data_IF_421695436066
#
_entry.id   IF_421695436066
#
_cell.length_a   1.000
_cell.length_b   1.000
_cell.length_c   1.000
_cell.angle_alpha   90.00
_cell.angle_beta   90.00
_cell.angle_gamma   90.00
#
_symmetry.space_group_name_H-M   'P 1'
#
loop_
_entity.id
_entity.type
_entity.pdbx_description
1 polymer ?
#
# COMPACT_ATOMS: atom_id res chain seq x y z
N UNK A 1 6.64 -12.37 17.85
CA UNK A 1 5.98 -12.75 17.07
C UNK A 1 6.57 -11.52 15.46
N UNK A 2 6.90 -10.23 15.93
CA UNK A 2 7.05 -8.90 14.46
C UNK A 2 8.75 -9.11 14.38
N UNK A 3 9.31 -9.87 14.84
CA UNK A 3 10.68 -10.42 14.07
C UNK A 3 10.89 -11.73 13.28
N UNK A 4 9.62 -12.27 12.36
CA UNK A 4 9.81 -12.85 11.72
C UNK A 4 9.24 -12.50 10.54
N UNK A 5 10.22 -12.71 9.28
CA UNK A 5 9.77 -12.03 7.67
C UNK A 5 8.75 -12.50 7.57
N UNK A 6 8.61 -14.07 7.48
CA UNK A 6 7.10 -14.32 7.27
C UNK A 6 5.72 -13.82 7.53
N UNK A 7 6.14 -13.27 8.85
CA UNK A 7 4.58 -13.22 9.47
C UNK A 7 4.60 -11.62 9.03
N UNK A 8 5.53 -10.80 9.08
CA UNK A 8 5.55 -9.64 8.56
C UNK A 8 5.41 -9.42 7.07
N UNK A 9 5.07 -10.68 6.38
CA UNK A 9 4.96 -10.46 4.98
C UNK A 9 3.02 -11.20 4.98
N UNK A 10 2.93 -11.71 5.62
CA UNK A 10 1.56 -12.05 6.08
C UNK A 10 0.60 -10.51 6.36
N UNK A 11 1.74 -9.94 7.56
CA UNK A 11 0.55 -8.81 7.96
C UNK A 11 0.75 -7.36 6.62
N UNK A 12 1.87 -7.64 6.16
CA UNK A 12 1.74 -6.70 5.06
C UNK A 12 0.98 -7.18 4.09
N UNK A 13 0.58 -8.45 3.73
CA UNK A 13 -0.31 -8.99 3.00
C UNK A 13 -1.63 -8.50 2.98
N UNK A 14 -1.95 -9.09 4.39
CA UNK A 14 -3.17 -8.76 5.00
C UNK A 14 -3.89 -7.20 4.65
N UNK A 15 -2.97 -6.46 5.17
CA UNK A 15 -3.48 -4.92 5.35
C UNK A 15 -3.73 -4.39 3.54
N UNK A 16 -2.90 -4.55 2.40
CA UNK A 16 -2.89 -4.59 1.52
C UNK A 16 -4.28 -5.19 0.78
N UNK A 17 -4.66 -6.17 1.01
CA UNK A 17 -5.74 -6.94 0.53
C UNK A 17 -6.61 -5.94 1.38
N UNK A 18 -6.99 -5.69 2.19
CA UNK A 18 -8.35 -4.62 3.26
C UNK A 18 -8.23 -3.54 2.29
N UNK A 19 -7.21 -2.72 1.94
CA UNK A 19 -7.05 -1.34 1.39
C UNK A 19 -7.30 -1.92 0.10
N UNK A 20 -7.40 -2.92 -0.47
CA UNK A 20 -7.56 -3.01 -2.07
C UNK A 20 -9.25 -3.06 -2.04
N UNK A 21 -10.00 -3.71 -1.07
CA UNK A 21 -11.35 -4.16 -0.70
C UNK A 21 -11.75 -2.94 -0.32
N UNK A 22 -10.91 -2.03 0.47
CA UNK A 22 -11.59 -0.22 0.93
C UNK A 22 -11.82 0.18 -0.50
N UNK A 23 -10.87 0.33 -1.09
CA UNK A 23 -10.39 1.73 -2.36
C UNK A 23 -11.25 0.86 -3.31
N UNK A 24 -12.13 -0.18 -3.62
CA UNK A 24 -12.73 -0.61 -4.81
C UNK A 24 -13.99 -0.49 -3.88
N UNK A 25 -14.59 -0.84 -2.82
CA UNK A 25 -16.29 -0.28 -2.33
C UNK A 25 -16.03 0.70 -2.36
N UNK A 26 -15.64 1.61 -1.51
CA UNK A 26 -15.56 3.12 -1.55
C UNK A 26 -14.61 3.84 -2.71
N UNK A 27 -14.99 3.40 -3.93
CA UNK A 27 -14.12 4.27 -4.96
C UNK A 27 -14.28 5.50 -5.26
N UNK A 28 -15.61 5.54 -5.19
CA UNK A 28 -16.51 6.93 -5.46
C UNK A 28 -16.28 8.00 -4.38
N UNK A 29 -16.81 7.04 -3.52
CA UNK A 29 -16.39 8.70 -2.02
C UNK A 29 -14.97 9.51 -1.89
N UNK A 30 -13.78 8.32 -1.91
CA UNK A 30 -12.66 8.79 -1.65
C UNK A 30 -12.25 9.71 -3.04
N UNK A 31 -12.98 9.72 -4.28
CA UNK A 31 -12.28 10.33 -5.33
C UNK A 31 -12.99 11.51 -5.06
N UNK A 32 -14.36 11.88 -4.41
CA UNK A 32 -15.01 13.03 -4.30
C UNK A 32 -14.24 13.91 -3.18
N UNK A 33 -13.72 13.15 -1.90
CA UNK A 33 -12.83 12.98 -0.87
C UNK A 33 -11.56 14.01 -1.74
N UNK A 34 -11.29 13.30 -2.01
CA UNK A 34 -9.18 13.97 -2.84
C UNK A 34 -9.66 14.81 -3.70
N UNK A 35 -10.86 15.02 -4.52
CA UNK A 35 -11.59 15.88 -5.42
C UNK A 35 -12.86 16.88 -5.57
N UNK A 36 -12.59 17.86 -4.60
CA UNK A 36 -14.23 18.37 -3.89
C UNK A 36 -14.67 18.89 -5.50
N UNK A 37 -13.92 19.63 -5.71
CA UNK A 37 -14.37 21.07 -7.06
C UNK A 37 -14.16 20.27 -8.30
N UNK A 38 -14.35 18.99 -8.81
CA UNK A 38 -14.46 18.76 -10.37
C UNK A 38 -15.95 17.74 -10.31
N UNK A 39 -16.05 18.42 -12.01
CA UNK A 39 -17.14 17.81 -12.12
C UNK A 39 -18.15 15.85 -12.17
N UNK A 40 -19.15 15.98 -11.92
CA UNK A 40 -19.29 14.68 -12.16
C UNK A 40 -18.79 13.28 -12.71
N UNK A 41 -18.99 14.13 -14.15
CA UNK A 41 -17.83 12.93 -14.96
C UNK A 41 -16.76 12.66 -15.04
N UNK A 42 -15.47 13.76 -14.17
CA UNK A 42 -14.55 13.30 -13.83
C UNK A 42 -14.43 12.24 -13.00
N UNK A 43 -15.22 12.67 -11.76
CA UNK A 43 -15.40 11.71 -10.68
C UNK A 43 -15.42 10.94 -11.09
N UNK A 44 -16.70 10.25 -12.12
CA UNK A 44 -16.80 8.88 -12.18
C UNK A 44 -15.73 8.29 -13.34
N UNK A 45 -14.67 8.81 -14.39
CA UNK A 45 -13.31 8.69 -14.55
C UNK A 45 -12.68 8.01 -13.53
N UNK A 46 -12.64 9.14 -12.60
CA UNK A 46 -11.42 8.84 -11.39
C UNK A 46 -12.24 7.79 -10.17
N UNK A 47 -13.39 7.60 -10.29
CA UNK A 47 -13.56 6.23 -9.60
C UNK A 47 -13.59 4.71 -10.03
N UNK A 48 -13.34 5.05 -11.20
CA UNK A 48 -13.06 3.44 -12.42
C UNK A 48 -11.51 3.66 -12.45
N UNK A 49 -10.63 4.42 -12.63
CA UNK A 49 -9.69 4.53 -12.47
C UNK A 49 -8.85 3.80 -11.06
N UNK A 50 -9.38 4.25 -9.96
CA UNK A 50 -9.69 3.70 -8.33
C UNK A 50 -9.76 2.33 -8.23
N UNK A 51 -10.59 2.11 -9.18
CA UNK A 51 -11.14 0.25 -8.77
C UNK A 51 -10.01 -0.48 -9.57
N UNK A 52 -9.51 0.24 -10.59
CA UNK A 52 -8.53 -0.72 -11.15
C UNK A 52 -7.55 -0.43 -10.42
N UNK A 53 -7.13 0.59 -9.75
CA UNK A 53 -5.84 0.55 -8.29
C UNK A 53 -6.07 -0.64 -7.60
N UNK A 54 -7.85 -0.52 -7.04
CA UNK A 54 -7.73 -1.16 -6.15
C UNK A 54 -7.44 -2.95 -6.17
N UNK A 55 -8.00 -3.51 -7.61
CA UNK A 55 -7.42 -4.84 -8.26
C UNK A 55 -5.83 -4.65 -7.98
N UNK A 56 -5.37 -3.84 -8.40
CA UNK A 56 -3.16 -3.87 -8.26
C UNK A 56 -2.92 -4.10 -6.79
N UNK A 57 -3.28 -3.19 -5.90
CA UNK A 57 -3.34 -3.29 -4.40
C UNK A 57 -3.68 -4.39 -3.88
N UNK A 58 -5.06 -5.11 -3.90
CA UNK A 58 -5.50 -6.31 -3.83
C UNK A 58 -4.16 -7.33 -4.24
N UNK A 59 -4.06 -7.71 -5.83
CA UNK A 59 -3.06 -8.49 -5.76
C UNK A 59 -1.59 -8.47 -5.40
N UNK A 60 -1.15 -7.04 -4.90
CA UNK A 60 0.12 -7.42 -3.98
C UNK A 60 0.28 -7.80 -2.99
N UNK A 61 -1.32 -7.23 -2.27
CA UNK A 61 -1.32 -7.67 -0.73
C UNK A 61 -1.56 -8.90 -1.21
N UNK A 62 -2.43 -10.20 -1.77
CA UNK A 62 -2.58 -11.74 -2.14
C UNK A 62 -0.88 -12.13 -2.46
N UNK A 63 0.00 -11.63 -3.11
CA UNK A 63 1.14 -11.89 -3.21
C UNK A 63 2.37 -11.94 -2.11
N UNK A 64 2.36 -10.52 -1.52
CA UNK A 64 2.76 -10.63 -0.11
C UNK A 64 2.19 -11.67 0.80
N UNK A 65 1.21 -12.03 0.87
CA UNK A 65 0.43 -12.46 1.67
C UNK A 65 1.05 -14.40 1.34
N UNK A 66 1.01 -14.69 0.12
CA UNK A 66 1.72 -16.09 -0.31
C UNK A 66 2.80 -16.24 -0.05
N UNK A 67 3.44 -15.04 -0.38
CA UNK A 67 4.92 -15.51 -0.11
C UNK A 67 5.53 -15.64 1.10
N UNK A 68 4.27 -15.26 2.30
CA UNK A 68 5.13 -15.63 3.43
C UNK A 68 5.74 -17.37 3.46
N UNK A 69 5.10 -18.13 2.54
CA UNK A 69 5.49 -19.71 2.97
C UNK A 69 7.31 -19.34 2.59
N UNK A 70 7.53 -19.01 1.26
CA UNK A 70 9.18 -18.82 1.23
C UNK A 70 10.18 -18.85 2.07
N UNK A 71 11.48 -19.08 1.83
CA UNK A 71 12.41 -19.48 2.54
C UNK A 71 12.52 -18.49 3.03
N UNK A 72 13.52 -18.38 4.43
CA UNK A 72 13.58 -17.08 4.93
C UNK A 72 14.58 -16.08 4.30
N UNK A 73 15.33 -15.97 3.74
CA UNK A 73 16.24 -15.17 3.04
C UNK A 73 15.14 -14.78 1.99
N UNK A 74 14.45 -15.23 0.72
CA UNK A 74 13.77 -15.45 -0.04
C UNK A 74 12.21 -13.64 0.69
N UNK A 75 11.95 -14.59 1.63
CA UNK A 75 10.92 -13.54 2.19
C UNK A 75 11.21 -12.52 3.10
N UNK A 76 12.88 -12.28 3.00
CA UNK A 76 13.62 -10.98 3.85
C UNK A 76 13.72 -9.86 2.41
N UNK A 77 14.08 -10.49 1.35
CA UNK A 77 14.56 -9.92 -0.14
C UNK A 77 13.11 -9.32 -0.69
N UNK A 78 12.14 -9.79 -0.53
CA UNK A 78 10.83 -9.40 -0.99
C UNK A 78 10.04 -8.28 0.01
N UNK A 79 10.24 -8.63 1.16
CA UNK A 79 9.94 -7.53 2.43
C UNK A 79 10.49 -6.17 1.74
N UNK A 80 11.81 -6.35 1.94
CA UNK A 80 13.23 -5.10 1.76
C UNK A 80 12.75 -4.76 0.09
N UNK A 81 12.26 -5.39 -0.89
CA UNK A 81 11.34 -4.96 -2.08
C UNK A 81 10.47 -3.92 -2.13
N UNK A 82 9.46 -4.68 -1.22
CA UNK A 82 8.27 -4.42 -1.13
C UNK A 82 8.13 -3.12 -0.21
N UNK A 83 8.97 -3.21 0.95
CA UNK A 83 9.58 -1.57 1.85
C UNK A 83 10.10 -0.40 0.63
N UNK A 84 10.78 -0.91 -0.17
CA UNK A 84 11.14 0.31 -1.31
C UNK A 84 9.88 0.52 -2.43
N UNK A 85 9.13 -0.28 -2.56
CA UNK A 85 8.06 -0.10 -3.23
C UNK A 85 7.00 1.33 -2.92
N UNK A 86 6.64 0.80 -1.26
CA UNK A 86 6.04 1.60 -0.03
C UNK A 86 6.29 3.24 -0.51
N UNK A 87 8.37 3.34 0.02
CA UNK A 87 8.38 4.48 0.31
C UNK A 87 8.31 5.38 -1.32
N UNK A 88 8.24 4.70 -2.67
CA UNK A 88 8.04 5.05 -3.70
C UNK A 88 6.65 5.56 -4.00
N UNK A 89 5.60 4.80 -3.32
CA UNK A 89 4.32 5.38 -3.56
C UNK A 89 3.91 6.77 -2.40
N UNK A 90 4.79 6.43 -1.50
CA UNK A 90 4.67 7.79 -0.20
C UNK A 90 5.56 8.79 -0.99
N UNK A 91 6.34 8.34 -1.76
CA UNK A 91 6.82 10.26 -2.44
C UNK A 91 5.97 10.48 -3.13
N UNK A 92 4.93 9.42 -3.86
CA UNK A 92 3.95 10.20 -5.17
C UNK A 92 2.91 10.77 -4.81
N UNK A 93 2.51 10.04 -3.43
CA UNK A 93 1.75 11.07 -2.35
C UNK A 93 2.29 12.17 -2.03
N UNK A 94 2.83 12.49 -1.54
CA UNK A 94 3.56 13.52 -1.06
C UNK A 94 3.64 14.73 -2.08
N UNK A 95 3.71 14.32 -3.20
CA UNK A 95 4.09 15.21 -4.53
C UNK A 95 2.63 15.68 -4.77
N UNK A 96 1.59 14.49 -4.73
CA UNK A 96 0.68 15.20 -5.48
C UNK A 96 -0.22 15.80 -4.34
N UNK A 97 0.04 16.10 -3.36
CA UNK A 97 -0.44 17.22 -2.21
C UNK A 97 0.75 18.37 -1.74
N UNK A 98 2.06 18.19 -2.80
CA UNK A 98 2.86 19.69 -2.75
C UNK A 98 2.18 20.24 -4.05
N UNK A 99 1.76 19.75 -5.00
CA UNK A 99 1.66 20.52 -5.80
C UNK A 99 0.35 20.69 -6.05
N UNK A 100 -0.77 20.42 -5.04
CA UNK A 100 -1.44 20.86 -4.56
C UNK A 100 -2.99 20.33 -5.22
N UNK A 101 -2.84 19.26 -6.05
CA UNK A 101 -3.73 18.70 -6.92
C UNK A 101 -4.98 17.87 -6.59
N UNK A 102 -4.56 17.18 -5.27
CA UNK A 102 -5.96 16.62 -4.65
C UNK A 102 -5.30 16.78 -3.30
N UNK A 103 -6.98 16.45 -1.84
CA UNK A 103 -6.77 16.31 -0.69
C UNK A 103 -6.60 15.26 -1.00
N UNK A 104 -5.18 14.83 -0.26
CA UNK A 104 -4.84 13.08 0.09
C UNK A 104 -5.38 12.91 1.45
N UNK A 105 -5.85 11.91 2.03
CA UNK A 105 -6.42 11.58 3.00
C UNK A 105 -5.02 11.08 3.97
N UNK A 106 -4.95 11.77 5.09
CA UNK A 106 -4.20 11.58 5.84
C UNK A 106 -3.47 10.47 6.30
N UNK A 107 -4.57 9.60 6.76
CA UNK A 107 -4.50 8.25 7.08
C UNK A 107 -3.56 7.16 5.72
N UNK A 108 -3.28 7.82 4.62
CA UNK A 108 -3.30 7.37 3.49
C UNK A 108 -1.58 8.05 3.63
N UNK A 109 -1.38 8.88 3.91
CA UNK A 109 0.13 9.17 4.30
C UNK A 109 0.58 8.53 5.67
N UNK A 110 -0.40 8.28 6.36
CA UNK A 110 0.38 7.49 7.63
C UNK A 110 0.84 6.04 6.80
N UNK A 111 -0.08 5.22 6.36
CA UNK A 111 -0.36 3.71 6.35
C UNK A 111 0.90 3.40 5.21
N UNK A 112 1.94 3.95 3.84
CA UNK A 112 3.28 3.67 3.42
C UNK A 112 4.18 3.92 4.36
N UNK A 113 4.32 4.93 5.17
CA UNK A 113 5.27 4.98 5.89
C UNK A 113 5.35 3.75 6.47
N UNK A 114 4.35 3.75 7.46
CA UNK A 114 4.37 2.84 8.12
C UNK A 114 4.09 0.89 7.98
N UNK A 115 4.25 0.49 6.70
CA UNK A 115 4.24 -0.48 6.19
C UNK A 115 5.46 -0.55 5.21
N UNK A 116 6.58 0.54 5.15
CA UNK A 116 7.55 0.26 4.70
C UNK A 116 8.94 0.25 6.15
N UNK A 117 8.38 1.31 6.98
CA UNK A 117 9.22 1.16 8.21
C UNK A 117 9.24 -0.39 8.90
N UNK A 118 7.85 -1.13 8.63
CA UNK A 118 7.84 -2.62 9.58
C UNK A 118 8.55 -3.66 8.29
N UNK A 119 8.32 -3.70 7.09
CA UNK A 119 9.05 -3.71 6.34
C UNK A 119 10.94 -3.99 6.39
N UNK A 120 11.16 -2.89 6.27
CA UNK A 120 12.60 -2.43 6.60
C UNK A 120 13.35 -2.77 7.72
N UNK A 121 12.24 -2.65 9.30
CA UNK A 121 12.62 -3.17 10.46
C UNK A 121 12.96 -4.75 10.58
N UNK A 122 12.20 -5.49 9.79
CA UNK A 122 12.28 -6.82 9.67
C UNK A 122 13.74 -7.43 8.70
N UNK A 123 13.31 -7.00 7.47
CA UNK A 123 14.49 -7.15 6.36
C UNK A 123 15.53 -6.31 6.93
N UNK A 124 15.89 -5.78 7.43
CA UNK A 124 17.67 -5.05 7.76
C UNK A 124 18.51 -5.94 8.98
N UNK A 125 17.56 -6.34 9.47
CA UNK A 125 18.23 -7.46 10.85
C UNK A 125 18.66 -8.64 10.39
N UNK A 126 20.06 -8.66 11.19
CA UNK A 126 21.06 -9.70 10.71
C UNK A 126 20.35 -11.34 11.03
N UNK A 127 20.68 -12.18 10.05
CA UNK A 127 20.12 -13.58 10.19
C UNK A 127 20.45 -13.67 12.00
N UNK A 128 19.19 -14.13 12.75
CA UNK A 128 19.33 -14.85 13.81
C UNK A 128 19.05 -16.19 13.29
N UNK A 129 19.79 -17.42 13.11
CA UNK A 129 19.98 -18.77 12.71
C UNK A 129 18.20 -18.97 13.51
#
# INVERSE_FOLDING_TARGET
MLNNSRVMLAINGILMIFLGIIFYLFSEGITKDMFPDVGEEAIRVGSVLRELMAGGVFFIGLLLFIAQGTIRSAAKRLLFGSGIGFLVIEILLIKIVLDSFASVPIWTLCLFPVLALLAFFVSTRKFQD
#
